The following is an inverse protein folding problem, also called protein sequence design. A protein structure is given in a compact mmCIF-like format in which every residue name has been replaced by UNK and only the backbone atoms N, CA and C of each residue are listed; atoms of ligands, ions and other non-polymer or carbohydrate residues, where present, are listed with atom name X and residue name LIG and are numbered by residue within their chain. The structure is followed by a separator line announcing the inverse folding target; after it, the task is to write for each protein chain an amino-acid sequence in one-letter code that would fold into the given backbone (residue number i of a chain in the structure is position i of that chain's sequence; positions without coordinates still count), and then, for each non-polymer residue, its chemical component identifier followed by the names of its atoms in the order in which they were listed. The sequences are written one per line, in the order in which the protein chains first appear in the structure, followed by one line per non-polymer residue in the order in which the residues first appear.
data_IF_918399772485
#
_entry.id   IF_918399772485
#
_cell.length_a   1.000
_cell.length_b   1.000
_cell.length_c   1.000
_cell.angle_alpha   90.00
_cell.angle_beta   90.00
_cell.angle_gamma   90.00
#
_symmetry.space_group_name_H-M   'P 1'
#
loop_
_entity.id
_entity.type
_entity.pdbx_description
1 polymer ?
#
# COMPACT_ATOMS: atom_id res chain seq x y z
N UNK A 1 -36.80 7.86 -62.29
CA UNK A 1 -37.84 6.59 -61.83
C UNK A 1 -38.56 7.26 -60.41
N UNK A 2 -39.39 7.88 -59.90
CA UNK A 2 -40.59 7.97 -60.49
C UNK A 2 -41.83 8.90 -59.50
N UNK A 3 -41.90 10.00 -60.61
CA UNK A 3 -43.36 10.43 -60.06
C UNK A 3 -43.72 11.66 -59.15
N UNK A 4 -43.79 12.65 -59.27
CA UNK A 4 -45.05 13.52 -59.85
C UNK A 4 -46.09 13.59 -58.59
N UNK A 5 -46.35 15.15 -57.98
CA UNK A 5 -46.98 15.93 -57.85
C UNK A 5 -48.70 14.87 -57.46
N UNK A 6 -49.86 15.90 -57.06
CA UNK A 6 -49.73 17.17 -56.75
C UNK A 6 -51.11 17.40 -55.78
N UNK A 7 -51.99 18.73 -55.40
CA UNK A 7 -52.50 19.26 -55.00
C UNK A 7 -53.04 20.47 -54.12
N UNK A 8 -52.78 21.72 -55.06
CA UNK A 8 -53.89 22.69 -55.37
C UNK A 8 -54.52 22.77 -54.55
N UNK A 9 -54.67 24.49 -54.00
CA UNK A 9 -55.89 25.27 -53.42
C UNK A 9 -57.51 25.19 -54.27
N UNK A 10 -58.10 25.81 -54.16
CA UNK A 10 -58.16 26.68 -53.56
C UNK A 10 -60.08 26.63 -53.19
N UNK A 11 -60.64 27.64 -52.48
CA UNK A 11 -61.69 29.02 -52.76
C UNK A 11 -62.59 29.29 -52.20
N UNK A 12 -62.21 30.57 -51.61
CA UNK A 12 -63.57 31.33 -51.41
C UNK A 12 -65.32 31.68 -51.83
N UNK A 13 -66.14 30.72 -51.41
CA UNK A 13 -67.24 32.13 -51.26
C UNK A 13 -67.96 31.95 -50.16
N UNK A 14 -68.03 33.30 -49.18
CA UNK A 14 -69.16 34.48 -49.49
C UNK A 14 -70.35 33.90 -49.69
N UNK A 15 -71.80 34.10 -49.09
CA UNK A 15 -72.86 34.91 -49.71
C UNK A 15 -73.83 34.69 -48.61
N UNK A 16 -74.53 35.91 -48.52
CA UNK A 16 -75.90 36.60 -47.49
C UNK A 16 -76.50 35.76 -46.17
N UNK A 17 -76.42 36.93 -44.84
CA UNK A 17 -77.61 38.09 -44.73
C UNK A 17 -79.06 37.39 -45.05
N UNK A 18 -79.75 38.33 -43.57
CA UNK A 18 -80.87 38.57 -42.78
C UNK A 18 -81.61 37.46 -42.19
N UNK A 19 -81.55 37.75 -40.83
CA UNK A 19 -81.72 39.10 -39.84
C UNK A 19 -83.60 38.02 -39.39
N UNK A 20 -83.98 37.28 -38.51
CA UNK A 20 -84.87 37.51 -37.73
C UNK A 20 -84.57 37.23 -36.02
N UNK A 21 -84.97 38.33 -35.14
CA UNK A 21 -84.90 38.74 -34.09
C UNK A 21 -85.55 37.87 -32.80
N UNK A 22 -84.75 37.61 -31.98
CA UNK A 22 -85.53 36.93 -31.09
C UNK A 22 -84.85 36.45 -29.15
N UNK A 23 -85.08 37.39 -28.53
CA UNK A 23 -84.14 37.70 -27.43
C UNK A 23 -84.29 36.21 -26.55
N UNK A 24 -82.96 35.83 -26.48
CA UNK A 24 -82.66 34.75 -25.12
C UNK A 24 -82.10 35.74 -24.00
N UNK A 25 -82.49 35.80 -22.92
CA UNK A 25 -81.75 35.65 -21.88
C UNK A 25 -80.93 34.14 -21.33
N UNK A 26 -79.34 34.28 -21.31
CA UNK A 26 -78.98 32.79 -21.05
C UNK A 26 -77.72 32.82 -20.63
N UNK A 27 -77.17 33.62 -19.33
CA UNK A 27 -76.13 32.84 -18.71
C UNK A 27 -74.69 33.30 -19.27
N UNK A 28 -73.84 34.25 -18.83
CA UNK A 28 -72.80 34.38 -19.10
C UNK A 28 -72.29 32.82 -17.98
N UNK A 29 -71.45 31.79 -18.61
CA UNK A 29 -70.61 31.03 -17.54
C UNK A 29 -69.72 31.22 -17.35
N UNK A 30 -69.26 31.92 -16.31
CA UNK A 30 -68.16 32.00 -15.57
C UNK A 30 -67.79 30.68 -15.37
N UNK A 31 -66.65 30.41 -15.90
CA UNK A 31 -65.97 29.15 -15.69
C UNK A 31 -64.84 29.65 -14.59
N UNK A 32 -65.55 28.80 -13.42
CA UNK A 32 -65.05 29.04 -11.92
C UNK A 32 -63.39 28.51 -12.32
N UNK A 33 -62.33 29.23 -12.02
CA UNK A 33 -61.07 28.95 -12.41
C UNK A 33 -61.45 28.16 -10.49
N UNK A 34 -60.77 27.22 -10.64
CA UNK A 34 -60.54 26.16 -9.51
C UNK A 34 -58.52 27.00 -9.05
N UNK A 35 -59.95 27.49 -7.61
CA UNK A 35 -58.28 27.97 -6.84
C UNK A 35 -57.72 27.49 -6.69
N UNK A 36 -56.27 27.15 -6.88
CA UNK A 36 -55.39 26.51 -5.71
C UNK A 36 -54.95 27.08 -4.46
N UNK A 37 -55.49 26.41 -3.55
CA UNK A 37 -55.47 26.95 -2.12
C UNK A 37 -53.95 26.27 -2.09
N UNK A 38 -53.10 26.59 -0.92
CA UNK A 38 -51.56 26.56 -0.51
C UNK A 38 -51.55 26.47 0.80
N UNK A 39 -51.36 25.70 1.36
CA UNK A 39 -50.92 26.09 3.05
C UNK A 39 -49.57 25.66 3.28
N UNK A 40 -48.64 26.53 3.79
CA UNK A 40 -47.34 26.72 4.18
C UNK A 40 -46.89 27.26 5.48
N UNK A 41 -45.86 27.07 6.11
CA UNK A 41 -45.78 27.85 7.86
C UNK A 41 -44.39 28.79 7.20
N UNK A 42 -44.54 29.58 7.96
CA UNK A 42 -43.15 31.25 7.64
C UNK A 42 -42.59 30.68 8.88
N UNK A 43 -41.13 31.79 9.00
CA UNK A 43 -40.44 31.66 10.07
C UNK A 43 -40.77 31.98 11.33
N UNK A 44 -41.69 32.30 11.54
CA UNK A 44 -42.40 32.90 12.77
C UNK A 44 -43.49 31.56 13.59
N UNK A 45 -43.58 30.59 12.78
CA UNK A 45 -44.33 29.12 12.80
C UNK A 45 -45.65 29.44 12.50
N UNK A 46 -46.08 31.02 11.86
CA UNK A 46 -47.39 30.79 11.36
C UNK A 46 -47.86 29.69 10.20
N UNK A 47 -48.91 29.28 10.62
CA UNK A 47 -49.31 28.67 9.41
C UNK A 47 -50.27 29.60 8.13
N UNK A 48 -49.92 29.60 6.76
CA UNK A 48 -50.80 30.53 5.87
C UNK A 48 -51.64 30.08 4.60
N UNK A 49 -52.82 30.57 4.51
CA UNK A 49 -53.25 29.55 3.90
C UNK A 49 -53.67 30.55 2.26
N UNK A 50 -52.85 30.39 1.14
CA UNK A 50 -52.91 31.33 0.16
C UNK A 50 -53.17 30.62 -1.16
N UNK A 51 -53.69 31.88 -1.41
CA UNK A 51 -54.02 31.03 -3.45
C UNK A 51 -52.62 31.30 -3.90
N UNK A 52 -51.80 31.89 -4.00
CA UNK A 52 -50.08 32.29 -4.18
C UNK A 52 -49.20 32.40 -3.19
N UNK A 53 -48.24 31.20 -3.42
CA UNK A 53 -46.95 31.97 -2.43
C UNK A 53 -45.71 32.80 -2.77
N UNK A 54 -45.73 33.80 -1.49
CA UNK A 54 -44.76 34.31 -2.28
C UNK A 54 -43.52 34.16 -2.56
N UNK A 55 -42.92 34.85 -3.61
CA UNK A 55 -41.36 34.08 -4.13
C UNK A 55 -40.58 34.40 -2.63
N UNK A 56 -40.73 35.31 -1.95
CA UNK A 56 -39.34 34.61 -0.48
C UNK A 56 -39.75 33.75 0.44
N UNK A 57 -40.88 32.97 0.00
CA UNK A 57 -41.38 31.80 0.74
C UNK A 57 -41.20 30.84 -0.30
N UNK A 58 -40.78 30.43 -1.18
CA UNK A 58 -40.84 29.31 -2.06
C UNK A 58 -39.91 28.48 -1.91
N UNK A 59 -38.72 28.85 -0.92
CA UNK A 59 -38.44 27.48 -0.17
C UNK A 59 -38.45 26.85 1.46
N UNK A 60 -39.94 27.08 1.49
CA UNK A 60 -40.34 26.27 2.26
C UNK A 60 -41.15 25.33 2.10
N UNK A 61 -41.67 24.30 2.60
CA UNK A 61 -42.27 23.22 2.43
C UNK A 61 -44.13 23.91 2.94
N UNK A 62 -44.57 23.31 1.29
CA UNK A 62 -45.86 23.64 0.97
C UNK A 62 -46.77 22.54 1.11
N UNK A 63 -48.36 22.89 1.08
CA UNK A 63 -49.07 21.58 0.68
C UNK A 63 -50.27 22.31 0.22
N UNK A 64 -50.19 21.72 -1.62
CA UNK A 64 -51.55 21.94 -2.26
C UNK A 64 -53.29 21.16 -1.38
N UNK A 65 -53.42 21.89 -1.59
CA UNK A 65 -55.32 21.33 -1.18
C UNK A 65 -55.91 21.13 -1.75
N UNK A 66 -56.84 20.18 -1.74
CA UNK A 66 -58.09 20.40 -2.39
C UNK A 66 -59.19 20.89 -1.95
N UNK A 67 -60.81 21.25 -2.80
CA UNK A 67 -62.00 21.96 -2.90
C UNK A 67 -61.77 21.71 -1.28
N UNK A 68 -62.03 20.47 -0.66
CA UNK A 68 -62.36 19.87 0.52
C UNK A 68 -61.16 20.18 1.66
N UNK A 69 -60.25 20.66 1.57
CA UNK A 69 -59.14 21.28 2.65
C UNK A 69 -58.17 19.71 2.75
N UNK A 70 -57.68 19.19 2.26
CA UNK A 70 -57.51 18.51 1.84
C UNK A 70 -55.78 17.96 1.17
N UNK A 71 -54.83 17.71 1.81
CA UNK A 71 -53.53 17.94 0.98
C UNK A 71 -53.13 16.55 -0.13
N UNK A 72 -53.61 17.51 -1.31
CA UNK A 72 -53.40 16.65 -2.66
C UNK A 72 -52.37 16.24 -3.20
N UNK A 73 -51.03 17.93 -2.71
CA UNK A 73 -50.03 17.34 -3.06
C UNK A 73 -49.01 18.60 -1.96
N UNK A 74 -47.60 17.40 -2.07
CA UNK A 74 -46.49 18.52 -0.83
C UNK A 74 -45.57 18.22 -1.51
N UNK A 75 -44.74 19.67 -1.48
CA UNK A 75 -43.71 20.28 -1.75
C UNK A 75 -42.81 20.51 -0.53
N UNK A 76 -41.30 19.34 0.04
CA UNK A 76 -40.94 19.81 0.91
C UNK A 76 -39.70 21.24 0.90
N UNK A 77 -39.24 21.64 1.60
CA UNK A 77 -38.38 22.77 1.85
C UNK A 77 -36.95 22.21 0.95
N UNK A 78 -36.69 23.42 0.02
CA UNK A 78 -35.34 23.09 -0.43
C UNK A 78 -34.15 23.15 0.94
N UNK A 79 -33.49 22.10 0.76
CA UNK A 79 -32.11 21.77 1.38
C UNK A 79 -31.93 22.73 1.86
N UNK A 80 -31.58 23.28 3.20
CA UNK A 80 -30.82 24.09 3.47
C UNK A 80 -28.87 23.83 2.96
N UNK A 81 -27.62 24.84 3.28
CA UNK A 81 -26.76 23.81 3.01
C UNK A 81 -25.97 22.77 3.52
N UNK A 82 -26.23 23.17 4.73
CA UNK A 82 -25.68 21.95 5.89
C UNK A 82 -26.44 20.81 5.94
N UNK A 83 -27.91 20.45 4.94
CA UNK A 83 -28.36 19.21 5.02
C UNK A 83 -27.81 18.68 3.77
N UNK A 84 -27.57 19.48 2.48
CA UNK A 84 -26.78 19.28 1.32
C UNK A 84 -25.82 18.37 1.73
N UNK A 85 -24.78 19.11 2.49
CA UNK A 85 -23.78 18.86 2.93
C UNK A 85 -23.46 17.20 3.62
N UNK A 86 -24.30 17.68 4.35
CA UNK A 86 -24.47 16.36 5.50
C UNK A 86 -25.13 15.35 4.41
N UNK A 87 -25.96 15.06 3.13
CA UNK A 87 -26.57 14.48 2.56
C UNK A 87 -24.96 13.75 2.17
N UNK A 88 -24.56 14.38 1.21
CA UNK A 88 -23.29 14.21 0.53
C UNK A 88 -22.08 13.64 1.34
N UNK A 89 -22.03 13.88 2.56
CA UNK A 89 -21.09 13.21 3.46
C UNK A 89 -21.73 11.23 3.26
N UNK A 90 -22.63 11.46 4.18
CA UNK A 90 -23.39 10.48 4.49
C UNK A 90 -23.31 9.46 3.22
N UNK A 91 -23.72 10.33 1.55
CA UNK A 91 -23.73 9.22 0.10
C UNK A 91 -22.38 8.95 0.31
N UNK A 92 -20.77 9.86 0.31
CA UNK A 92 -19.47 9.21 0.42
C UNK A 92 -19.40 8.43 1.44
N UNK A 93 -20.47 7.97 2.12
CA UNK A 93 -19.73 7.19 3.41
C UNK A 93 -20.50 6.52 2.74
N UNK A 94 -21.48 6.02 2.15
CA UNK A 94 -22.39 4.78 2.24
C UNK A 94 -21.47 4.00 0.60
N UNK A 95 -20.70 5.20 -0.29
CA UNK A 95 -20.32 4.29 -1.67
C UNK A 95 -18.59 3.95 -0.61
N UNK A 96 -18.14 4.70 -0.52
CA UNK A 96 -16.86 4.13 0.44
C UNK A 96 -17.30 2.31 1.32
N UNK A 97 -18.15 2.61 2.02
CA UNK A 97 -18.12 1.25 2.53
C UNK A 97 -18.94 -0.33 1.87
N UNK A 98 -19.63 0.25 0.41
CA UNK A 98 -20.49 -0.36 -0.68
C UNK A 98 -18.70 -0.71 -1.36
N UNK A 99 -17.91 -0.06 -1.71
CA UNK A 99 -16.41 -0.06 -2.34
C UNK A 99 -16.02 -0.84 -1.82
N UNK A 100 -15.41 -1.20 -0.57
CA UNK A 100 -15.27 -1.96 0.08
C UNK A 100 -15.20 -3.10 0.62
N UNK A 101 -16.61 -3.64 0.56
CA UNK A 101 -17.43 -4.69 0.99
C UNK A 101 -17.54 -4.87 -0.83
N UNK A 102 -17.53 -4.73 -2.16
CA UNK A 102 -17.03 -5.49 -3.32
C UNK A 102 -15.54 -5.57 -3.22
N UNK A 103 -14.77 -4.82 -2.78
CA UNK A 103 -13.47 -5.29 -2.68
C UNK A 103 -12.65 -6.07 -2.20
N UNK A 104 -13.69 -6.68 -1.16
CA UNK A 104 -13.35 -7.47 -0.15
C UNK A 104 -14.24 -9.10 -1.09
N UNK A 105 -15.41 -8.75 -1.39
CA UNK A 105 -15.88 -10.17 -2.07
C UNK A 105 -14.95 -10.21 -3.63
N UNK A 106 -14.49 -9.47 -4.30
CA UNK A 106 -13.58 -9.53 -5.44
C UNK A 106 -11.91 -10.75 -5.23
N UNK A 107 -11.74 -10.28 -3.75
CA UNK A 107 -10.56 -10.60 -3.13
C UNK A 107 -10.63 -12.13 -2.97
N UNK A 108 -12.06 -12.58 -2.21
CA UNK A 108 -12.78 -13.51 -1.76
C UNK A 108 -13.01 -14.50 -2.89
N UNK A 109 -13.23 -14.04 -3.80
CA UNK A 109 -13.60 -14.76 -5.16
C UNK A 109 -12.39 -15.39 -6.05
N UNK A 110 -10.88 -13.88 -6.06
CA UNK A 110 -10.24 -14.49 -6.76
C UNK A 110 -9.11 -15.41 -5.76
N UNK A 111 -9.54 -15.35 -4.51
CA UNK A 111 -9.09 -16.39 -3.79
C UNK A 111 -8.98 -17.80 -3.83
N UNK A 112 -10.79 -17.92 -4.14
CA UNK A 112 -11.50 -18.85 -4.40
C UNK A 112 -11.06 -19.72 -5.60
N UNK A 113 -10.95 -18.88 -6.72
CA UNK A 113 -10.74 -18.97 -7.98
C UNK A 113 -8.87 -19.90 -8.55
N UNK A 114 -8.14 -19.14 -7.94
CA UNK A 114 -7.13 -19.13 -7.83
C UNK A 114 -6.59 -20.52 -7.39
N UNK A 115 -7.22 -20.76 -5.90
CA UNK A 115 -6.59 -21.99 -4.86
C UNK A 115 -8.19 -22.80 -4.98
N UNK A 116 -7.67 -24.38 -4.99
CA UNK A 116 -8.95 -24.94 -4.72
C UNK A 116 -8.59 -25.78 -3.15
N UNK A 117 -7.10 -25.75 -2.49
CA UNK A 117 -6.66 -26.97 -1.34
C UNK A 117 -5.97 -25.20 -0.88
N UNK A 118 -5.60 -25.74 0.74
CA UNK A 118 -4.55 -25.17 1.42
C UNK A 118 -3.47 -25.42 0.64
N UNK A 119 -2.95 -26.56 0.89
CA UNK A 119 -1.61 -27.11 0.20
C UNK A 119 -1.62 -26.59 -1.37
N UNK A 120 -2.23 -26.24 -2.06
CA UNK A 120 -2.25 -25.14 -3.15
C UNK A 120 -1.36 -23.58 -2.95
N UNK A 121 -2.05 -22.98 -1.87
CA UNK A 121 -1.80 -21.90 -1.18
C UNK A 121 -0.25 -21.98 -0.25
N UNK A 122 0.09 -23.03 0.54
CA UNK A 122 1.57 -23.16 0.78
C UNK A 122 2.16 -23.65 -0.20
N UNK A 123 2.14 -23.97 -1.28
CA UNK A 123 3.09 -24.63 -2.06
C UNK A 123 3.21 -23.57 -3.20
N UNK A 124 2.24 -22.41 -3.19
CA UNK A 124 2.54 -20.90 -3.93
C UNK A 124 3.33 -19.66 -3.18
N UNK A 125 3.00 -20.22 -1.77
CA UNK A 125 3.36 -19.25 -0.60
C UNK A 125 5.30 -19.42 -0.51
N UNK A 126 5.39 -20.77 -0.34
CA UNK A 126 6.45 -21.91 -0.36
C UNK A 126 7.74 -21.64 -1.75
N UNK A 127 6.93 -21.67 -2.95
CA UNK A 127 7.31 -21.32 -4.15
C UNK A 127 8.01 -19.92 -4.84
N UNK A 128 6.80 -18.80 -3.89
CA UNK A 128 7.31 -17.30 -4.10
C UNK A 128 8.64 -16.69 -3.27
N UNK A 129 8.72 -17.57 -1.89
CA UNK A 129 9.86 -17.82 -0.91
C UNK A 129 10.93 -17.79 -1.68
N UNK A 130 11.03 -18.90 -1.94
CA UNK A 130 11.83 -19.89 -2.61
C UNK A 130 12.78 -19.24 -3.67
N UNK A 131 11.82 -18.45 -4.62
CA UNK A 131 12.63 -17.30 -5.94
C UNK A 131 13.03 -16.04 -5.19
N UNK A 132 12.75 -15.48 -3.79
CA UNK A 132 13.03 -14.33 -3.57
C UNK A 132 14.55 -15.21 -2.42
N UNK A 133 14.50 -16.20 -1.77
CA UNK A 133 15.73 -16.58 -1.12
C UNK A 133 16.77 -17.56 -2.71
N UNK A 134 16.41 -17.34 -3.77
CA UNK A 134 17.60 -18.13 -4.89
C UNK A 134 18.00 -16.41 -4.91
N UNK A 135 16.93 -15.15 -5.06
CA UNK A 135 17.31 -13.86 -5.80
C UNK A 135 18.49 -13.47 -4.11
N UNK A 136 18.56 -13.81 -3.17
CA UNK A 136 18.98 -13.68 -1.82
C UNK A 136 20.70 -14.03 -1.95
N UNK A 137 20.69 -15.43 -2.36
CA UNK A 137 21.63 -16.26 -2.86
C UNK A 137 22.42 -16.19 -3.65
N UNK A 138 21.93 -15.45 -4.85
CA UNK A 138 22.63 -14.85 -5.96
C UNK A 138 23.60 -13.49 -5.38
N UNK A 139 22.76 -12.64 -4.70
CA UNK A 139 23.39 -11.61 -4.17
C UNK A 139 24.39 -11.59 -3.24
N UNK A 140 24.01 -12.44 -2.12
CA UNK A 140 25.27 -12.90 -1.16
C UNK A 140 26.42 -13.65 -2.17
N UNK A 141 26.45 -14.56 -3.59
CA UNK A 141 27.48 -14.84 -4.17
C UNK A 141 27.97 -13.63 -4.44
N UNK A 142 27.25 -12.28 -5.17
CA UNK A 142 28.06 -11.40 -5.68
C UNK A 142 28.72 -10.80 -4.80
N UNK A 143 28.13 -10.50 -3.74
CA UNK A 143 28.53 -9.93 -2.52
C UNK A 143 29.96 -10.37 -1.95
N UNK A 144 29.92 -11.58 -2.53
CA UNK A 144 31.30 -12.32 -1.74
C UNK A 144 32.69 -12.18 -3.01
N UNK A 145 31.87 -11.92 -4.27
CA UNK A 145 33.40 -11.56 -5.16
C UNK A 145 33.48 -10.49 -5.51
N UNK A 146 32.37 -9.15 -4.75
CA UNK A 146 33.17 -8.17 -4.79
C UNK A 146 34.21 -7.88 -3.51
N UNK A 147 33.49 -7.90 -2.55
CA UNK A 147 34.50 -8.22 -1.50
C UNK A 147 35.91 -9.14 -1.69
N UNK A 148 36.16 -9.98 -1.72
CA UNK A 148 37.63 -10.12 -2.99
C UNK A 148 38.04 -9.43 -3.90
N UNK A 149 37.42 -9.04 -5.01
CA UNK A 149 37.77 -7.36 -5.51
C UNK A 149 38.33 -6.14 -4.52
N UNK A 150 37.58 -5.82 -3.76
CA UNK A 150 38.01 -4.94 -3.04
C UNK A 150 39.11 -5.31 -2.24
N UNK A 151 39.40 -6.35 -0.99
CA UNK A 151 40.64 -6.77 -0.50
C UNK A 151 41.99 -6.76 -1.60
N UNK A 152 41.74 -7.30 -3.01
CA UNK A 152 42.20 -7.19 -3.71
C UNK A 152 43.49 -5.41 -3.96
N UNK A 153 42.03 -4.84 -3.97
CA UNK A 153 42.44 -3.05 -4.14
C UNK A 153 43.21 -2.71 -3.24
N UNK A 154 42.71 -3.53 -2.14
CA UNK A 154 43.35 -2.37 -0.29
C UNK A 154 44.90 -3.49 -0.76
N UNK A 155 44.99 -4.59 -1.06
CA UNK A 155 46.44 -5.09 -0.82
C UNK A 155 47.17 -3.92 -1.70
N UNK A 156 47.30 -3.65 -3.10
CA UNK A 156 47.41 -2.98 -4.42
C UNK A 156 47.83 -1.45 -3.50
N UNK A 157 46.95 -0.82 -2.62
CA UNK A 157 47.03 0.29 -1.90
C UNK A 157 48.18 0.16 -0.87
N UNK A 158 47.78 -0.63 -0.27
CA UNK A 158 49.31 -1.22 0.89
C UNK A 158 50.27 -1.18 0.29
N UNK A 159 50.76 -2.06 -0.92
CA UNK A 159 51.80 -2.28 -1.12
C UNK A 159 52.55 -1.24 -1.86
N UNK A 160 51.48 -0.24 -2.16
CA UNK A 160 51.70 1.50 -2.50
C UNK A 160 52.57 2.21 -1.46
N UNK A 161 51.58 2.13 -1.04
CA UNK A 161 51.79 2.74 0.66
C UNK A 161 53.16 2.39 1.50
N UNK A 162 53.41 1.06 1.63
CA UNK A 162 54.64 0.67 2.17
C UNK A 162 56.34 0.70 1.22
N UNK A 163 55.70 0.93 -0.41
CA UNK A 163 56.72 1.65 -1.10
C UNK A 163 56.83 3.14 -0.82
N UNK A 164 55.95 3.70 -0.23
CA UNK A 164 55.87 5.32 -0.36
C UNK A 164 55.59 5.75 -1.02
N UNK A 165 55.21 5.43 -2.54
CA UNK A 165 54.57 5.60 -3.85
C UNK A 165 53.01 6.16 -3.42
N UNK A 166 52.87 7.17 -4.26
CA UNK A 166 51.37 8.09 -4.15
C UNK A 166 50.62 7.03 -4.29
N UNK A 167 49.18 7.01 -3.70
CA UNK A 167 48.16 6.26 -4.38
C UNK A 167 47.15 6.74 -5.57
N UNK A 168 47.28 6.17 -6.83
CA UNK A 168 46.57 7.12 -7.72
C UNK A 168 44.92 6.91 -7.85
N UNK A 169 44.61 8.20 -7.92
CA UNK A 169 42.82 8.74 -7.99
C UNK A 169 41.94 7.14 -8.45
N UNK A 170 42.83 6.89 -9.52
CA UNK A 170 41.82 5.64 -10.33
C UNK A 170 41.96 4.71 -9.02
N UNK A 171 43.18 4.16 -8.54
CA UNK A 171 42.95 2.99 -7.20
C UNK A 171 41.83 3.02 -6.22
N UNK A 172 41.68 5.12 -6.06
CA UNK A 172 40.71 5.37 -4.74
C UNK A 172 39.35 4.95 -5.21
N UNK A 173 39.37 5.17 -6.57
CA UNK A 173 37.89 5.13 -6.90
C UNK A 173 36.99 4.25 -7.41
N UNK A 174 38.13 3.13 -7.50
CA UNK A 174 38.02 1.52 -7.27
C UNK A 174 37.71 1.70 -6.52
N UNK A 175 38.14 1.66 -5.14
CA UNK A 175 37.81 0.86 -3.50
C UNK A 175 36.47 1.35 -3.23
N UNK A 176 36.13 2.88 -3.64
CA UNK A 176 35.04 3.62 -3.03
C UNK A 176 33.71 3.07 -3.64
N UNK A 177 34.52 2.86 -5.43
CA UNK A 177 32.93 1.99 -6.26
C UNK A 177 32.82 0.75 -5.56
N UNK A 178 33.99 -0.16 -5.01
CA UNK A 178 33.64 -1.57 -4.47
C UNK A 178 33.02 -1.52 -3.23
N UNK A 179 33.26 -0.20 -2.17
CA UNK A 179 32.85 -0.45 -1.48
C UNK A 179 31.29 0.17 -1.58
N UNK A 180 30.96 0.75 -1.93
CA UNK A 180 29.52 1.45 -2.28
C UNK A 180 28.85 0.29 -3.19
N UNK A 181 29.02 -0.63 -3.69
CA UNK A 181 28.64 -2.07 -4.75
C UNK A 181 28.48 -3.03 -3.38
N UNK A 182 29.03 -3.26 -2.73
CA UNK A 182 29.03 -4.22 -1.48
C UNK A 182 28.21 -3.87 -0.73
N UNK A 183 27.66 -2.38 -0.08
CA UNK A 183 26.67 -1.28 0.26
C UNK A 183 25.24 -1.67 0.07
N UNK A 184 25.15 -1.60 -1.31
CA UNK A 184 23.97 -1.67 -2.20
C UNK A 184 23.28 -3.06 -2.25
N UNK A 185 24.21 -3.99 -2.28
CA UNK A 185 23.85 -5.04 -2.46
C UNK A 185 23.75 -5.82 -1.13
N UNK A 186 23.65 -5.12 0.16
CA UNK A 186 23.64 -5.68 0.93
C UNK A 186 22.03 -4.93 1.76
N UNK A 187 22.01 -3.62 0.94
CA UNK A 187 20.63 -3.27 1.08
C UNK A 187 19.87 -4.43 0.36
N UNK A 188 19.68 -4.69 -1.15
CA UNK A 188 19.12 -5.34 -1.86
C UNK A 188 18.62 -6.67 -0.66
N UNK A 189 19.63 -7.29 -0.08
CA UNK A 189 19.79 -8.22 0.62
C UNK A 189 18.61 -8.13 1.54
N UNK A 190 18.76 -7.07 2.60
CA UNK A 190 17.58 -6.84 3.60
C UNK A 190 16.86 -6.66 3.34
N UNK A 191 16.41 -6.10 2.36
CA UNK A 191 15.09 -5.67 1.13
C UNK A 191 14.39 -6.71 1.26
N UNK A 192 15.03 -7.84 0.79
CA UNK A 192 14.37 -9.14 -0.19
C UNK A 192 13.87 -10.08 1.20
N UNK A 193 14.86 -10.04 2.85
CA UNK A 193 14.80 -10.44 3.99
C UNK A 193 13.20 -10.17 4.35
N UNK A 194 13.17 -9.02 4.19
CA UNK A 194 11.92 -8.29 4.24
C UNK A 194 10.43 -8.73 3.80
N UNK A 195 10.45 -8.91 2.49
CA UNK A 195 9.90 -9.02 1.11
C UNK A 195 9.44 -10.70 1.58
N UNK A 196 10.14 -11.64 1.94
CA UNK A 196 10.17 -12.67 2.73
C UNK A 196 9.31 -12.84 3.57
N UNK A 197 9.25 -11.93 4.56
CA UNK A 197 8.59 -11.90 6.06
C UNK A 197 7.00 -11.12 5.42
N UNK A 198 6.98 -10.41 4.56
CA UNK A 198 5.54 -9.63 4.35
C UNK A 198 5.01 -11.09 3.12
N UNK A 199 5.55 -11.59 2.43
CA UNK A 199 4.96 -12.35 1.40
C UNK A 199 4.05 -14.08 2.86
N UNK A 200 5.13 -14.26 3.79
CA UNK A 200 4.58 -15.29 4.96
C UNK A 200 3.19 -14.71 5.20
N UNK A 201 3.38 -13.37 5.79
CA UNK A 201 1.87 -12.35 6.33
C UNK A 201 0.66 -12.75 5.60
N UNK A 202 1.26 -11.78 4.14
CA UNK A 202 0.05 -12.09 3.23
C UNK A 202 -0.42 -13.47 2.68
N UNK A 203 0.59 -14.62 2.78
CA UNK A 203 -0.25 -16.02 2.66
C UNK A 203 -1.02 -16.50 4.10
N UNK A 204 -0.64 -15.93 5.23
CA UNK A 204 -0.89 -16.67 6.56
C UNK A 204 -2.31 -16.27 6.44
N UNK A 205 -2.88 -14.67 6.10
CA UNK A 205 -4.01 -14.18 6.25
C UNK A 205 -4.55 -14.78 5.24
N UNK A 206 -4.50 -14.77 3.75
CA UNK A 206 -5.20 -15.84 2.27
C UNK A 206 -5.58 -17.10 3.03
N UNK A 207 -5.12 -17.64 3.83
CA UNK A 207 -5.10 -19.62 4.68
C UNK A 207 -5.88 -19.19 5.14
N UNK A 208 -6.13 -18.17 6.04
CA UNK A 208 -7.05 -18.00 7.06
C UNK A 208 -8.26 -18.01 6.85
N UNK A 209 -8.43 -16.64 5.55
CA UNK A 209 -9.44 -16.73 4.80
C UNK A 209 -10.10 -17.47 4.05
N UNK A 210 -8.87 -18.61 3.32
CA UNK A 210 -9.41 -19.20 2.56
C UNK A 210 -10.36 -20.31 3.40
N UNK A 211 -9.59 -21.14 4.44
CA UNK A 211 -10.32 -21.98 5.78
C UNK A 211 -11.70 -21.50 6.14
N UNK A 212 -11.75 -20.26 6.34
CA UNK A 212 -13.40 -19.26 6.56
C UNK A 212 -14.24 -19.55 5.37
N UNK A 213 -13.82 -19.12 4.13
CA UNK A 213 -15.14 -19.19 3.26
C UNK A 213 -14.79 -20.57 2.94
N UNK A 214 -13.73 -21.47 3.28
CA UNK A 214 -14.20 -23.01 2.54
C UNK A 214 -14.93 -24.02 3.98
N UNK A 215 -15.20 -23.09 5.30
CA UNK A 215 -16.04 -24.18 6.27
C UNK A 215 -14.57 -25.08 6.63
N UNK A 216 -13.42 -25.17 6.34
CA UNK A 216 -12.86 -25.71 7.19
C UNK A 216 -12.33 -25.53 8.28
N UNK A 217 -11.92 -26.90 9.16
CA UNK A 217 -11.44 -26.87 10.45
C UNK A 217 -10.36 -25.91 10.66
N UNK A 218 -9.81 -25.40 11.97
CA UNK A 218 -8.99 -24.73 12.81
C UNK A 218 -7.30 -25.61 12.16
N UNK A 219 -6.09 -24.85 11.95
CA UNK A 219 -4.68 -25.56 11.76
C UNK A 219 -4.69 -25.76 12.58
N UNK A 220 -3.88 -27.13 12.53
CA UNK A 220 -3.45 -28.19 13.68
C UNK A 220 -2.49 -27.28 14.89
N UNK A 221 -2.39 -26.70 16.15
CA UNK A 221 -1.62 -26.36 16.86
C UNK A 221 0.04 -26.64 17.22
N UNK A 222 0.37 -28.22 16.72
CA UNK A 222 1.03 -28.52 16.77
C UNK A 222 1.83 -28.24 15.59
N UNK A 223 1.40 -28.23 14.31
CA UNK A 223 2.22 -27.28 12.92
C UNK A 223 2.55 -26.17 13.35
N UNK A 224 1.87 -24.93 13.57
CA UNK A 224 2.32 -23.99 13.94
C UNK A 224 2.99 -23.55 15.01
N UNK A 225 4.05 -24.56 16.50
CA UNK A 225 4.49 -24.78 17.38
C UNK A 225 5.94 -25.30 16.73
N UNK A 226 5.44 -26.13 15.36
CA UNK A 226 6.91 -26.36 14.90
C UNK A 226 7.54 -24.76 13.67
N UNK A 227 7.10 -24.15 13.99
CA UNK A 227 7.47 -22.98 12.82
C UNK A 227 9.21 -22.73 14.08
N UNK A 228 10.29 -23.10 12.99
CA UNK A 228 11.45 -22.19 14.12
C UNK A 228 11.28 -20.93 14.69
N UNK A 229 11.25 -20.61 15.77
CA UNK A 229 11.25 -18.85 16.57
C UNK A 229 12.76 -18.55 16.07
N UNK A 230 12.44 -17.66 15.18
CA UNK A 230 13.52 -17.04 14.72
C UNK A 230 14.83 -16.26 15.70
N UNK A 231 15.16 -17.24 16.51
CA UNK A 231 15.91 -16.12 17.38
C UNK A 231 16.85 -15.74 16.77
N UNK A 232 17.40 -14.63 17.31
CA UNK A 232 18.74 -14.04 16.46
C UNK A 232 18.76 -13.10 15.25
N UNK A 233 18.44 -11.78 15.43
CA UNK A 233 18.20 -11.37 14.13
C UNK A 233 19.75 -10.67 13.80
N UNK A 234 20.06 -11.12 12.77
CA UNK A 234 21.22 -10.22 12.25
C UNK A 234 21.35 -8.73 12.02
N UNK A 235 20.22 -8.58 11.86
CA UNK A 235 19.24 -6.99 11.95
C UNK A 235 18.90 -5.84 12.62
N UNK A 236 19.45 -4.91 12.68
CA UNK A 236 18.81 -4.07 14.17
C UNK A 236 18.33 -2.93 13.32
N UNK A 237 17.54 -1.98 13.29
CA UNK A 237 16.78 -0.94 12.98
C UNK A 237 17.14 0.09 13.85
N UNK A 238 17.75 1.09 13.72
CA UNK A 238 17.95 2.80 14.49
C UNK A 238 16.86 3.64 13.60
N UNK A 239 16.48 4.97 14.65
CA UNK A 239 14.99 5.53 13.74
C UNK A 239 16.18 7.41 13.77
N UNK A 240 16.57 7.64 14.69
CA UNK A 240 17.57 9.03 14.71
C UNK A 240 18.58 8.68 14.73
N UNK A 241 19.28 9.68 14.03
CA UNK A 241 20.95 9.91 13.96
C UNK A 241 21.78 9.37 14.61
N UNK A 242 21.66 9.86 16.43
CA UNK A 242 22.51 9.57 17.38
C UNK A 242 22.29 8.32 17.55
N UNK A 243 20.88 8.05 18.15
CA UNK A 243 20.65 5.99 17.85
C UNK A 243 21.62 5.24 17.08
N UNK A 244 21.03 5.49 15.89
CA UNK A 244 22.09 5.06 14.18
C UNK A 244 24.15 4.85 14.64
N UNK A 245 24.16 6.50 15.14
CA UNK A 245 25.99 6.24 15.46
C UNK A 245 25.95 5.33 16.37
N UNK A 246 25.60 5.59 17.73
CA UNK A 246 25.64 4.47 19.20
C UNK A 246 25.69 2.81 18.33
N UNK A 247 24.81 2.91 17.81
CA UNK A 247 24.19 0.78 17.26
C UNK A 247 25.49 0.95 16.12
N UNK A 248 26.09 1.70 15.51
CA UNK A 248 26.93 1.62 14.37
C UNK A 248 28.35 1.36 15.34
N UNK A 249 28.87 2.18 16.50
CA UNK A 249 30.10 1.72 17.14
C UNK A 249 29.97 0.89 17.78
N UNK A 250 28.61 0.53 18.37
CA UNK A 250 28.31 -1.24 19.26
C UNK A 250 28.83 -2.27 17.83
N UNK A 251 28.26 -2.18 16.93
CA UNK A 251 28.15 -3.40 16.10
C UNK A 251 29.72 -3.28 15.71
N UNK A 252 30.13 -2.35 15.30
CA UNK A 252 31.69 -2.39 15.08
C UNK A 252 32.64 -3.05 16.29
N UNK A 253 32.52 -2.88 17.64
CA UNK A 253 33.04 -3.31 18.19
C UNK A 253 32.60 -4.83 18.34
N UNK A 254 31.44 -5.25 18.14
CA UNK A 254 30.79 -6.25 18.34
C UNK A 254 31.67 -7.37 17.44
N UNK A 255 31.77 -6.92 15.96
CA UNK A 255 32.52 -7.64 15.09
C UNK A 255 34.11 -7.92 15.38
N UNK A 256 34.75 -6.88 15.74
CA UNK A 256 35.96 -7.08 16.19
C UNK A 256 36.34 -7.73 17.24
N UNK A 257 35.55 -7.70 18.41
CA UNK A 257 35.39 -8.73 19.79
C UNK A 257 35.61 -10.60 19.25
N UNK A 258 35.23 -10.50 17.69
CA UNK A 258 34.61 -11.57 16.80
C UNK A 258 35.53 -11.69 15.69
N UNK A 259 37.11 -11.17 15.67
CA UNK A 259 37.51 -11.20 14.09
C UNK A 259 39.02 -11.04 14.74
N UNK A 260 39.93 -11.13 13.90
CA UNK A 260 41.24 -10.54 13.77
C UNK A 260 41.24 -9.34 13.29
N UNK A 261 42.38 -8.54 13.67
CA UNK A 261 42.64 -7.17 13.68
C UNK A 261 43.29 -6.90 12.36
N UNK A 262 43.87 -7.91 11.44
CA UNK A 262 44.63 -7.66 10.25
C UNK A 262 43.51 -7.96 9.83
N UNK A 263 43.95 -6.99 8.16
CA UNK A 263 43.32 -7.01 7.48
C UNK A 263 41.98 -6.14 7.03
N UNK A 264 41.58 -5.46 8.55
CA UNK A 264 40.18 -5.12 8.35
C UNK A 264 40.13 -3.97 7.35
N UNK A 265 38.80 -4.20 6.78
CA UNK A 265 38.74 -3.00 5.97
C UNK A 265 37.14 -1.65 6.48
N UNK A 266 37.62 -0.61 6.94
CA UNK A 266 36.72 -0.10 7.27
C UNK A 266 36.63 1.12 6.68
N UNK A 267 34.76 1.37 5.83
CA UNK A 267 34.29 2.15 4.94
C UNK A 267 33.48 2.87 5.46
N UNK A 268 32.70 4.23 5.13
CA UNK A 268 31.57 4.87 5.28
C UNK A 268 30.23 4.24 5.15
N UNK A 269 29.92 3.52 6.64
CA UNK A 269 28.90 2.44 6.79
C UNK A 269 28.86 1.20 6.33
N UNK A 270 30.08 1.15 6.04
CA UNK A 270 30.80 -0.69 6.20
C UNK A 270 32.08 -0.84 6.40
N UNK A 271 32.61 -2.11 7.59
CA UNK A 271 33.60 -2.94 8.16
C UNK A 271 33.26 -4.34 7.63
N UNK A 272 34.39 -4.51 7.12
CA UNK A 272 34.70 -5.80 6.76
C UNK A 272 36.02 -6.43 7.55
N UNK A 273 35.54 -7.66 8.25
CA UNK A 273 36.81 -7.86 8.87
C UNK A 273 36.80 -9.40 8.83
N UNK A 274 38.37 -10.10 9.04
CA UNK A 274 38.29 -11.59 9.01
C UNK A 274 38.45 -12.51 10.41
N UNK A 275 38.67 -13.37 10.46
CA UNK A 275 38.74 -14.08 11.28
C UNK A 275 39.22 -15.40 10.55
N UNK A 276 40.41 -15.93 11.14
CA UNK A 276 40.99 -17.58 10.35
C UNK A 276 41.67 -17.95 11.65
N UNK A 277 40.97 -19.85 11.08
CA UNK A 277 41.62 -20.52 11.88
C UNK A 277 41.77 -22.03 10.98
N UNK A 278 42.54 -22.87 11.42
CA UNK A 278 42.65 -24.19 11.06
C UNK A 278 42.04 -24.48 9.46
N UNK A 279 40.58 -24.49 10.04
CA UNK A 279 39.64 -25.32 9.01
C UNK A 279 38.90 -24.33 8.15
N UNK A 280 38.75 -23.38 8.66
CA UNK A 280 38.00 -21.74 7.66
C UNK A 280 38.71 -20.34 7.58
N UNK A 281 38.22 -19.93 6.61
CA UNK A 281 38.18 -18.53 6.90
C UNK A 281 36.71 -17.94 6.64
N UNK A 282 36.59 -16.69 7.76
CA UNK A 282 35.52 -16.28 8.28
C UNK A 282 35.66 -14.46 7.71
N UNK A 283 34.59 -14.13 7.03
CA UNK A 283 34.60 -12.64 6.63
C UNK A 283 33.10 -12.04 7.56
N UNK A 284 33.72 -11.51 8.72
CA UNK A 284 32.39 -10.46 9.10
C UNK A 284 32.17 -9.13 8.73
N UNK A 285 31.00 -9.09 8.04
CA UNK A 285 30.81 -7.64 6.93
C UNK A 285 29.67 -7.20 8.18
N UNK A 286 29.82 -6.03 8.61
CA UNK A 286 28.47 -5.09 8.79
C UNK A 286 27.93 -3.78 8.07
N UNK A 287 27.07 -3.73 7.85
CA UNK A 287 26.80 -2.60 6.49
C UNK A 287 25.99 -2.22 6.94
N UNK A 288 25.78 -0.42 7.07
CA UNK A 288 24.57 0.32 6.75
C UNK A 288 24.12 0.75 5.70
N UNK A 289 22.48 -0.31 5.99
CA UNK A 289 21.48 -0.03 4.57
C UNK A 289 20.66 0.69 4.94
N UNK A 290 19.85 1.49 3.78
CA UNK A 290 18.71 2.10 3.69
C UNK A 290 18.51 2.10 2.23
N UNK A 291 17.14 1.15 2.17
CA UNK A 291 16.37 1.51 1.06
C UNK A 291 15.77 3.09 0.46
N UNK A 292 15.43 3.85 1.06
CA UNK A 292 14.72 5.16 0.60
C UNK A 292 15.18 5.95 2.02
N UNK A 293 15.12 7.32 2.10
CA UNK A 293 15.52 8.08 2.73
C UNK A 293 14.16 8.21 4.05
N UNK A 294 12.92 7.83 3.66
CA UNK A 294 12.19 7.96 4.47
C UNK A 294 11.89 6.55 5.20
N UNK A 295 12.69 5.78 4.60
CA UNK A 295 12.59 4.54 5.34
C UNK A 295 13.47 3.90 6.23
N UNK A 296 13.23 3.25 7.37
CA UNK A 296 14.19 2.73 8.26
C UNK A 296 15.85 2.32 8.09
N UNK A 297 16.71 2.99 8.69
CA UNK A 297 17.77 2.44 8.83
C UNK A 297 18.04 1.04 9.37
N UNK A 298 19.11 0.50 8.75
CA UNK A 298 19.52 -0.72 9.27
C UNK A 298 20.54 -1.07 9.45
N UNK A 299 21.38 -1.93 10.89
CA UNK A 299 22.45 -2.21 10.78
C UNK A 299 22.32 -4.16 10.51
N UNK A 300 22.96 -4.14 9.45
CA UNK A 300 23.60 -5.62 9.06
C UNK A 300 24.69 -6.65 9.07
N UNK A 301 24.19 -7.32 10.03
CA UNK A 301 25.45 -8.61 9.77
C UNK A 301 25.61 -9.55 9.03
N UNK A 302 26.18 -9.94 8.28
CA UNK A 302 26.91 -10.88 7.25
C UNK A 302 27.90 -11.41 7.45
N UNK A 303 27.69 -13.06 8.10
CA UNK A 303 28.91 -13.80 8.44
C UNK A 303 28.89 -14.93 7.19
N UNK A 304 30.31 -14.52 6.57
CA UNK A 304 30.13 -15.74 5.10
C UNK A 304 31.32 -16.87 5.16
N UNK A 305 31.48 -18.45 5.47
CA UNK A 305 32.47 -18.73 5.78
C UNK A 305 33.27 -19.63 4.12
N UNK A 306 34.31 -19.81 4.37
CA UNK A 306 34.91 -20.74 3.41
C UNK A 306 35.38 -21.53 3.78
N UNK A 307 35.46 -23.13 3.74
CA UNK A 307 36.47 -24.35 4.52
C UNK A 307 37.59 -24.07 3.76
N UNK A 308 38.96 -24.33 4.37
CA UNK A 308 40.09 -23.93 3.57
C UNK A 308 40.47 -24.97 2.40
N UNK A 309 40.22 -26.61 3.52
CA UNK A 309 40.51 -27.88 2.51
C UNK A 309 39.44 -27.78 0.92
N UNK A 310 37.92 -27.21 1.02
CA UNK A 310 36.63 -28.24 0.56
C UNK A 310 35.99 -27.12 -0.07
N UNK A 311 36.82 -25.72 -0.10
CA UNK A 311 35.77 -24.56 -0.43
C UNK A 311 34.11 -24.28 0.05
N UNK A 312 33.69 -25.17 1.19
CA UNK A 312 32.38 -25.26 1.33
C UNK A 312 32.21 -24.15 2.01
N UNK A 313 31.10 -23.33 1.49
CA UNK A 313 30.28 -22.16 2.22
C UNK A 313 29.41 -21.98 3.47
N UNK A 314 29.46 -23.53 4.15
CA UNK A 314 29.12 -23.99 5.06
C UNK A 314 29.90 -23.48 6.26
N UNK A 315 29.62 -22.91 7.49
CA UNK A 315 30.90 -22.30 8.45
C UNK A 315 30.55 -24.03 9.52
N UNK A 316 31.74 -24.16 10.21
CA UNK A 316 32.19 -25.61 10.72
C UNK A 316 32.32 -25.16 11.81
N UNK A 317 32.57 -23.99 12.69
CA UNK A 317 32.69 -23.47 14.06
C UNK A 317 31.10 -23.33 14.20
N UNK A 318 31.14 -24.31 15.43
CA UNK A 318 29.65 -24.21 16.28
C UNK A 318 29.31 -22.79 17.09
N UNK A 319 30.25 -21.99 17.02
CA UNK A 319 30.51 -20.72 17.90
C UNK A 319 29.41 -19.53 16.73
N UNK A 320 29.49 -19.69 15.61
CA UNK A 320 28.80 -18.97 14.26
C UNK A 320 27.55 -18.25 14.49
N UNK A 321 26.65 -19.92 15.14
CA UNK A 321 25.30 -19.09 15.28
C UNK A 321 25.26 -18.38 16.55
N UNK A 322 26.11 -18.58 17.62
CA UNK A 322 25.81 -17.67 18.33
C UNK A 322 26.64 -16.13 18.33
N UNK A 323 27.41 -16.19 17.70
CA UNK A 323 27.54 -14.77 16.87
C UNK A 323 26.43 -14.38 16.16
N UNK A 324 25.38 -14.54 15.83
CA UNK A 324 24.54 -14.09 14.68
C UNK A 324 23.29 -14.06 15.96
N UNK A 325 23.35 -14.76 16.84
CA UNK A 325 22.44 -14.25 17.75
C UNK A 325 22.33 -13.64 19.06
N UNK A 326 23.49 -13.42 19.32
CA UNK A 326 24.06 -11.78 20.09
C UNK A 326 24.44 -10.88 19.68
N UNK A 327 24.29 -10.62 17.78
CA UNK A 327 24.89 -9.42 17.39
C UNK A 327 23.34 -7.95 17.94
N UNK A 328 22.41 -8.77 17.72
CA UNK A 328 21.29 -7.69 18.40
C UNK A 328 21.54 -7.45 19.92
N UNK A 329 21.42 -7.88 20.62
CA UNK A 329 21.55 -8.29 21.77
C UNK A 329 22.62 -7.13 22.27
N UNK A 330 23.97 -6.78 21.56
CA UNK A 330 25.21 -6.37 21.85
C UNK A 330 25.14 -5.03 20.96
N UNK A 331 24.36 -4.92 19.54
CA UNK A 331 23.94 -3.69 19.46
C UNK A 331 22.96 -2.50 20.44
N UNK A 332 21.88 -3.54 20.72
CA UNK A 332 21.33 -2.92 21.57
C UNK A 332 21.09 -2.51 22.66
N UNK A 333 22.30 -2.99 23.38
CA UNK A 333 22.67 -2.93 24.64
C UNK A 333 21.39 -3.55 25.95
N UNK A 334 20.53 -5.14 25.31
CA UNK A 334 19.74 -5.72 25.70
C UNK A 334 20.30 -6.39 26.51
#
# INVERSE_FOLDING_TARGET
MSRSAPSKRPVSARRLAILMLMPVLGLASWTASAQKLYRWVDDQGEVHYTDQVPPAQADKARARLSEQGIAVETQPAVPTGEELERARELARQKAEEERRRAERQAKDERLLKLYRTVDELELARDGRIAAIEASIQAKRDDMRDETRTLIALYEEMRTLQKAEKPVPLDLMSRIDSSMTNIRNGYTEIVDNEARKQSVQDEFEGDIARFRQLRRLPAPDESAVAARPERNGSTLVSCRDREQCHAYWERAVSYVRAHSDRDGEVLGPGLLIAFQQDEREIRTLTIAWTQEAVDRPVWIYLDIQCRHRLTASLICVDPNVPRVREGFRAAVMDE
#
